data_IF_302970874102
#
_entry.id   IF_302970874102
#
_cell.length_a   1.000
_cell.length_b   1.000
_cell.length_c   1.000
_cell.angle_alpha   90.00
_cell.angle_beta   90.00
_cell.angle_gamma   90.00
#
_symmetry.space_group_name_H-M   'P 1'
#
loop_
_entity.id
_entity.type
_entity.pdbx_description
1 polymer ?
#
# COMPACT_ATOMS: atom_id res chain seq x y z
N UNK A 1 -35.21 -13.77 27.50
CA UNK A 1 -34.69 -12.71 26.44
C UNK A 1 -33.30 -13.27 26.26
N UNK A 2 -32.38 -13.59 24.77
CA UNK A 2 -30.79 -14.10 24.80
C UNK A 2 -30.24 -12.82 24.81
N UNK A 3 -29.36 -12.72 25.46
CA UNK A 3 -28.02 -11.87 25.39
C UNK A 3 -27.21 -12.33 23.93
N UNK A 4 -27.84 -11.32 23.43
CA UNK A 4 -26.91 -11.59 21.85
C UNK A 4 -25.43 -11.23 22.19
N UNK A 5 -24.65 -12.19 22.39
CA UNK A 5 -23.54 -11.76 22.37
C UNK A 5 -22.42 -11.76 20.98
N UNK A 6 -22.94 -10.68 20.75
CA UNK A 6 -21.88 -9.85 19.41
C UNK A 6 -20.40 -10.57 19.70
N UNK A 7 -19.89 -11.93 18.93
CA UNK A 7 -18.68 -11.50 18.22
C UNK A 7 -18.50 -10.69 17.35
N UNK A 8 -18.26 -9.87 17.12
CA UNK A 8 -17.90 -8.93 16.13
C UNK A 8 -16.49 -9.47 15.84
N UNK A 9 -16.34 -10.02 14.24
CA UNK A 9 -15.43 -10.29 13.88
C UNK A 9 -14.08 -8.82 14.19
N UNK A 10 -13.20 -9.46 14.50
CA UNK A 10 -12.07 -9.22 15.13
C UNK A 10 -11.27 -7.82 13.60
N UNK A 11 -11.31 -6.81 13.75
CA UNK A 11 -10.88 -5.67 12.98
C UNK A 11 -9.29 -5.69 12.82
N UNK A 12 -8.94 -6.15 11.83
CA UNK A 12 -7.94 -6.24 11.16
C UNK A 12 -7.09 -5.08 10.18
N UNK A 13 -6.32 -4.93 10.53
CA UNK A 13 -5.50 -3.44 9.34
C UNK A 13 -4.36 -4.28 8.58
N UNK A 14 -4.44 -3.93 7.29
CA UNK A 14 -3.80 -4.56 6.58
C UNK A 14 -3.41 -3.18 5.72
N UNK A 15 -1.93 -3.22 5.94
CA UNK A 15 -1.37 -2.20 5.28
C UNK A 15 -0.46 -2.69 4.16
N UNK A 16 -0.46 -2.18 2.87
CA UNK A 16 -0.22 -1.71 1.66
C UNK A 16 0.47 -0.60 1.03
N UNK A 17 1.60 -1.29 0.22
CA UNK A 17 2.43 -0.01 -0.79
C UNK A 17 2.33 -0.69 -2.19
N UNK A 18 1.94 0.45 -2.65
CA UNK A 18 1.27 0.49 -4.24
C UNK A 18 3.20 1.32 -4.92
N UNK A 19 4.09 0.74 -5.68
CA UNK A 19 4.90 1.44 -6.19
C UNK A 19 5.11 1.05 -8.16
N UNK A 20 5.59 2.00 -8.37
CA UNK A 20 5.87 2.28 -10.03
C UNK A 20 6.48 0.61 -10.20
N UNK A 21 6.70 0.18 -11.32
CA UNK A 21 7.44 -0.84 -11.93
C UNK A 21 8.94 -0.22 -11.88
N UNK A 22 10.13 -0.89 -11.41
CA UNK A 22 11.45 -0.83 -11.98
C UNK A 22 11.70 0.75 -13.76
N UNK A 23 11.17 -0.22 -14.18
CA UNK A 23 11.12 0.37 -15.61
C UNK A 23 9.96 1.40 -16.12
N UNK A 24 9.54 1.71 -15.28
CA UNK A 24 8.42 2.53 -15.85
C UNK A 24 8.92 4.09 -14.72
N UNK A 25 8.68 5.36 -15.66
CA UNK A 25 9.47 6.66 -15.42
C UNK A 25 8.32 7.45 -14.01
N UNK A 26 9.32 7.68 -13.12
CA UNK A 26 8.29 8.24 -12.57
C UNK A 26 8.67 10.03 -12.08
N UNK A 27 7.42 10.72 -13.21
CA UNK A 27 7.81 12.02 -13.30
C UNK A 27 8.24 12.79 -11.67
N UNK A 28 6.86 12.06 -11.20
CA UNK A 28 6.73 13.40 -9.52
C UNK A 28 8.05 13.09 -9.27
N UNK A 29 8.67 11.86 -8.94
CA UNK A 29 9.50 11.22 -8.31
C UNK A 29 10.93 11.85 -8.39
N UNK A 30 10.96 12.30 -10.04
CA UNK A 30 11.99 12.81 -10.80
C UNK A 30 12.26 14.59 -10.43
N UNK A 31 10.72 15.03 -10.12
CA UNK A 31 10.58 16.51 -9.76
C UNK A 31 10.79 16.55 -8.48
N UNK A 32 10.85 15.96 -7.79
CA UNK A 32 11.09 15.67 -6.19
C UNK A 32 12.91 16.04 -6.44
N UNK A 33 13.25 14.72 -6.65
CA UNK A 33 14.76 14.71 -6.99
C UNK A 33 15.54 15.99 -7.13
N UNK A 34 14.93 16.56 -8.20
CA UNK A 34 15.26 17.84 -8.87
C UNK A 34 15.44 19.11 -7.95
N UNK A 35 14.00 18.77 -7.55
CA UNK A 35 14.17 20.03 -6.26
C UNK A 35 15.09 19.93 -5.07
N UNK A 36 14.81 18.72 -4.30
CA UNK A 36 15.78 18.65 -3.54
C UNK A 36 17.60 18.50 -4.06
N UNK A 37 17.96 18.39 -5.30
CA UNK A 37 19.19 18.66 -5.30
C UNK A 37 19.16 20.14 -5.37
N UNK A 38 18.15 21.08 -6.19
CA UNK A 38 18.61 22.24 -5.87
C UNK A 38 18.28 22.84 -4.46
N UNK A 39 17.82 22.21 -3.61
CA UNK A 39 18.17 23.04 -1.92
C UNK A 39 19.71 22.20 -1.40
N UNK A 40 20.27 21.92 -2.44
CA UNK A 40 21.91 21.06 -1.73
C UNK A 40 21.87 19.83 -1.27
N UNK A 41 20.89 19.02 -1.62
CA UNK A 41 21.24 17.32 -1.17
C UNK A 41 21.57 17.19 -2.09
N UNK A 42 22.98 16.65 -2.42
CA UNK A 42 23.70 16.26 -3.65
C UNK A 42 23.56 14.57 -3.85
N UNK A 43 23.43 13.87 -2.04
CA UNK A 43 23.79 12.63 -2.39
C UNK A 43 22.46 11.73 -2.65
N UNK A 44 21.88 12.22 -3.31
CA UNK A 44 20.57 11.37 -3.65
C UNK A 44 21.07 10.92 -5.15
N UNK A 45 20.49 9.48 -5.34
CA UNK A 45 20.84 9.11 -6.70
C UNK A 45 19.13 9.15 -7.11
N UNK A 46 18.46 8.87 -6.94
CA UNK A 46 16.90 8.32 -6.52
C UNK A 46 15.87 8.77 -6.12
N UNK A 47 15.04 9.10 -6.62
CA UNK A 47 13.71 9.72 -6.35
C UNK A 47 12.68 8.88 -6.28
N UNK A 48 11.47 7.95 -5.97
CA UNK A 48 10.41 7.16 -6.62
C UNK A 48 9.80 7.92 -5.24
N UNK A 49 8.35 7.20 -6.01
CA UNK A 49 6.98 7.87 -5.20
C UNK A 49 6.15 6.74 -5.04
N UNK A 50 5.08 6.35 -4.53
CA UNK A 50 4.43 5.43 -4.11
C UNK A 50 2.49 5.76 -3.64
N UNK A 51 2.41 4.89 -3.54
CA UNK A 51 0.97 5.12 -2.78
C UNK A 51 1.16 3.87 -0.73
N UNK A 52 0.61 4.51 -0.09
CA UNK A 52 0.45 3.72 1.12
C UNK A 52 -1.03 3.44 1.31
N UNK A 53 -1.52 2.51 1.69
CA UNK A 53 -2.93 2.27 2.13
C UNK A 53 -2.84 1.55 3.29
N UNK A 54 -4.01 2.08 4.47
CA UNK A 54 -4.19 1.23 5.87
C UNK A 54 -5.92 0.70 5.50
N UNK A 55 -5.92 -0.85 5.32
CA UNK A 55 -7.36 -0.89 5.03
C UNK A 55 -7.84 -1.93 6.24
N UNK A 56 -8.72 -1.30 6.71
CA UNK A 56 -9.12 -2.52 8.24
C UNK A 56 -10.15 -3.02 7.44
N UNK A 57 -10.05 -4.40 7.81
CA UNK A 57 -10.83 -5.67 7.27
C UNK A 57 -11.65 -6.48 8.52
N UNK A 58 -12.71 -6.23 8.46
CA UNK A 58 -13.53 -6.94 9.61
C UNK A 58 -13.32 -8.79 9.20
N UNK A 59 -12.60 -9.28 9.46
CA UNK A 59 -11.67 -10.58 9.44
C UNK A 59 -10.72 -10.78 10.67
N UNK A 60 -10.95 -12.55 11.19
CA UNK A 60 -10.34 -12.90 12.40
C UNK A 60 -9.19 -13.67 11.75
N UNK A 61 -9.17 -13.86 10.74
CA UNK A 61 -8.06 -14.57 9.87
C UNK A 61 -6.94 -13.75 9.36
N UNK A 62 -5.43 -13.85 9.92
CA UNK A 62 -5.02 -12.95 8.88
C UNK A 62 -4.61 -12.88 7.76
N UNK A 63 -4.67 -14.06 7.31
CA UNK A 63 -4.43 -15.06 5.71
C UNK A 63 -5.57 -14.33 5.17
N UNK A 64 -6.99 -14.79 5.74
CA UNK A 64 -8.41 -13.96 4.75
C UNK A 64 -8.01 -12.91 4.53
N UNK A 65 -7.74 -11.98 5.71
CA UNK A 65 -7.64 -10.59 5.69
C UNK A 65 -6.67 -10.36 4.59
N UNK A 66 -5.59 -11.17 4.51
CA UNK A 66 -4.27 -10.62 3.47
C UNK A 66 -4.92 -10.62 2.39
N UNK A 67 -5.87 -12.01 1.76
CA UNK A 67 -6.46 -12.47 0.26
C UNK A 67 -7.22 -11.33 -0.06
N UNK A 68 -8.10 -10.69 0.93
CA UNK A 68 -9.21 -9.66 0.54
C UNK A 68 -8.50 -8.75 0.18
N UNK A 69 -7.43 -8.11 0.59
CA UNK A 69 -6.82 -6.66 0.24
C UNK A 69 -5.67 -6.83 -1.05
N UNK A 70 -5.15 -8.30 -1.46
CA UNK A 70 -4.71 -8.68 -2.21
C UNK A 70 -6.08 -8.54 -3.60
N UNK A 71 -7.01 -9.03 -3.51
CA UNK A 71 -8.14 -8.92 -4.78
C UNK A 71 -7.85 -7.58 -4.81
N UNK A 72 -8.00 -6.45 -3.73
CA UNK A 72 -8.73 -5.15 -3.82
C UNK A 72 -7.50 -4.35 -4.19
N UNK A 73 -5.92 -4.73 -4.15
CA UNK A 73 -5.20 -4.03 -5.10
C UNK A 73 -5.02 -4.85 -6.58
N UNK A 74 -5.19 -6.15 -6.82
CA UNK A 74 -5.53 -6.13 -8.02
C UNK A 74 -6.54 -5.92 -9.07
N UNK A 75 -7.56 -5.71 -8.21
CA UNK A 75 -9.17 -5.13 -8.70
C UNK A 75 -9.23 -3.59 -9.20
N UNK A 76 -8.64 -3.07 -8.45
CA UNK A 76 -8.29 -1.13 -8.10
C UNK A 76 -7.52 -0.29 -7.53
N UNK A 77 -6.64 -0.88 -6.60
CA UNK A 77 -5.87 -0.54 -5.86
C UNK A 77 -4.45 0.38 -6.74
N UNK A 78 -4.09 -1.12 -7.60
CA UNK A 78 -2.83 -1.41 -8.05
C UNK A 78 -3.53 -1.55 -9.45
N UNK A 79 -2.28 -0.66 -10.53
CA UNK A 79 -2.32 -0.85 -11.95
C UNK A 79 -1.34 -1.65 -12.26
N UNK A 80 -1.96 -3.33 -11.99
CA UNK A 80 -0.73 -3.85 -12.63
C UNK A 80 0.08 -4.29 -13.65
N UNK A 81 0.11 -3.53 -14.73
CA UNK A 81 0.73 -3.14 -15.42
C UNK A 81 1.59 -2.12 -15.57
N UNK A 82 1.53 -1.53 -15.14
CA UNK A 82 2.76 -0.07 -14.56
C UNK A 82 3.02 -0.31 -13.10
N UNK A 83 2.44 -0.74 -12.15
CA UNK A 83 2.65 -1.00 -10.70
C UNK A 83 2.79 -2.18 -10.41
N UNK A 84 3.50 -2.41 -9.25
CA UNK A 84 3.52 -3.79 -8.05
C UNK A 84 3.18 -3.16 -6.49
N UNK A 85 2.28 -4.02 -6.44
CA UNK A 85 2.00 -3.84 -4.62
C UNK A 85 2.71 -5.08 -3.99
N UNK A 86 2.87 -4.75 -2.84
CA UNK A 86 3.17 -5.25 -1.33
C UNK A 86 2.54 -5.54 0.05
N UNK A 87 2.31 -6.49 0.49
CA UNK A 87 1.56 -6.41 1.82
C UNK A 87 2.39 -6.15 2.41
N UNK A 88 2.14 -5.37 3.75
CA UNK A 88 3.77 -5.11 4.39
C UNK A 88 3.49 -5.31 5.63
N UNK A 89 2.00 -5.23 6.19
CA UNK A 89 2.04 -5.20 7.23
C UNK A 89 0.41 -6.11 7.84
N UNK A 90 0.27 -6.91 8.50
CA UNK A 90 -1.32 -7.09 9.09
C UNK A 90 -1.22 -7.42 10.50
N UNK A 91 -2.08 -6.28 10.86
CA UNK A 91 -2.45 -6.24 12.77
C UNK A 91 -3.81 -6.57 12.94
#
# INVERSE_FOLDING_TARGET
YSIIIYQKKKKMKVSTIITLKKDVLDPQGKVIHQTLDGMGFKDINEVRQGKYFEIDVEENDPQKAKDIVENMCKKLLANLVIENYKIIETQ
#
